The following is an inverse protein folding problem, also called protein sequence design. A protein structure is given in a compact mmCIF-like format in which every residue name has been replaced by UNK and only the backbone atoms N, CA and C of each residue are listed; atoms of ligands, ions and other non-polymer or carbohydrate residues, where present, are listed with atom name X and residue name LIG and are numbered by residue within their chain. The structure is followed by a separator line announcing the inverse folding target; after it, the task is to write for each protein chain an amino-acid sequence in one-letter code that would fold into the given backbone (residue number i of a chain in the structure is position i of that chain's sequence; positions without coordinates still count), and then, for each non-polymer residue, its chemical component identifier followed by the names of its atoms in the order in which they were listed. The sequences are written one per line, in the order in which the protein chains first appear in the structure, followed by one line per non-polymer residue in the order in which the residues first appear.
data_IF_776702617565
#
_entry.id   IF_776702617565
#
_cell.length_a   1.000
_cell.length_b   1.000
_cell.length_c   1.000
_cell.angle_alpha   90.00
_cell.angle_beta   90.00
_cell.angle_gamma   90.00
#
_symmetry.space_group_name_H-M   'P 1'
#
loop_
_entity.id
_entity.type
_entity.pdbx_description
1 polymer ?
#
# COMPACT_ATOMS: atom_id res chain seq x y z
N UNK A 1 7.12 -29.95 -20.15
CA UNK A 1 6.79 -29.18 -18.65
C UNK A 1 6.43 -28.56 -18.13
N UNK A 2 5.72 -28.53 -17.15
CA UNK A 2 5.26 -27.47 -16.55
C UNK A 2 5.75 -26.44 -15.19
N UNK A 3 6.21 -25.62 -15.59
CA UNK A 3 7.03 -24.97 -14.92
C UNK A 3 6.58 -24.07 -13.44
N UNK A 4 6.21 -24.97 -12.41
CA UNK A 4 6.19 -24.41 -11.36
C UNK A 4 6.40 -23.40 -11.11
N UNK A 5 5.18 -22.19 -10.74
CA UNK A 5 5.14 -21.15 -10.73
C UNK A 5 5.64 -20.81 -9.02
N UNK A 6 6.65 -20.42 -9.02
CA UNK A 6 7.32 -20.04 -7.98
C UNK A 6 6.31 -19.56 -7.32
N UNK A 7 5.83 -19.60 -6.14
CA UNK A 7 5.15 -18.97 -5.13
C UNK A 7 5.77 -18.22 -4.37
N UNK A 8 6.03 -16.51 -4.77
CA UNK A 8 6.68 -15.66 -4.51
C UNK A 8 6.40 -15.31 -2.50
N UNK A 9 7.16 -15.60 -1.62
CA UNK A 9 6.71 -15.43 -0.30
C UNK A 9 6.56 -14.22 0.07
N UNK A 10 5.16 -13.84 0.58
CA UNK A 10 4.94 -12.12 1.01
C UNK A 10 6.24 -11.82 1.79
N UNK A 11 6.43 -10.64 1.67
CA UNK A 11 7.22 -10.26 2.55
C UNK A 11 6.46 -9.33 3.60
N UNK A 12 7.16 -9.37 5.05
CA UNK A 12 6.81 -8.69 6.05
C UNK A 12 6.16 -7.48 5.68
N UNK A 13 7.01 -6.34 4.79
CA UNK A 13 6.36 -5.26 4.60
C UNK A 13 4.78 -5.31 3.82
N UNK A 14 4.99 -6.71 2.83
CA UNK A 14 3.57 -6.62 2.30
C UNK A 14 2.37 -7.19 3.22
N UNK A 15 2.56 -7.92 4.00
CA UNK A 15 1.42 -8.86 5.05
C UNK A 15 1.46 -7.46 5.70
N UNK A 16 2.29 -6.49 6.52
CA UNK A 16 1.68 -5.09 7.36
C UNK A 16 0.89 -4.55 6.35
N UNK A 17 1.50 -4.21 4.78
CA UNK A 17 0.40 -2.90 4.29
C UNK A 17 -0.97 -3.93 3.88
N UNK A 18 -1.02 -5.18 3.67
CA UNK A 18 -2.57 -6.19 3.34
C UNK A 18 -3.49 -5.80 4.41
N UNK A 19 -2.83 -6.16 5.67
CA UNK A 19 -3.06 -5.89 6.99
C UNK A 19 -4.29 -4.07 7.47
N UNK A 20 -3.06 -3.53 6.82
CA UNK A 20 -3.74 -2.01 6.94
C UNK A 20 -4.85 -1.62 5.61
N UNK A 21 -4.85 -2.22 4.57
CA UNK A 21 -5.70 -1.79 3.36
C UNK A 21 -7.70 -3.05 4.06
N UNK A 22 -7.28 -4.13 4.65
CA UNK A 22 -8.07 -4.44 5.16
C UNK A 22 -8.84 -4.00 6.08
N UNK A 23 -8.28 -3.33 7.32
CA UNK A 23 -8.69 -2.64 8.30
C UNK A 23 -9.21 -1.41 7.92
N UNK A 24 -8.76 -0.94 6.85
CA UNK A 24 -9.29 0.41 6.08
C UNK A 24 -10.23 0.28 4.98
N UNK A 25 -10.40 -0.71 5.10
CA UNK A 25 -12.31 -1.20 4.07
C UNK A 25 -13.21 -0.84 5.25
N UNK A 26 -13.36 -1.07 6.33
CA UNK A 26 -13.96 -1.03 7.62
C UNK A 26 -13.86 0.37 8.63
N UNK A 27 -12.99 1.23 8.37
CA UNK A 27 -13.07 2.02 9.16
C UNK A 27 -12.07 3.10 8.99
N UNK A 28 -12.23 4.49 9.44
CA UNK A 28 -11.35 5.83 9.54
C UNK A 28 -10.29 5.19 9.63
N UNK A 29 -9.03 5.63 8.57
CA UNK A 29 -7.69 5.70 8.56
C UNK A 29 -6.82 6.13 10.08
N UNK A 30 -7.34 7.33 10.27
CA UNK A 30 -6.87 7.51 11.73
C UNK A 30 -7.65 6.83 12.64
N UNK A 31 -8.34 6.42 12.91
CA UNK A 31 -8.54 5.52 14.01
C UNK A 31 -7.97 3.88 13.90
N UNK A 32 -7.11 3.73 12.52
CA UNK A 32 -6.67 2.69 12.65
C UNK A 32 -4.92 2.98 13.84
N UNK A 33 -4.72 1.73 14.69
CA UNK A 33 -3.48 2.21 15.27
C UNK A 33 -2.58 0.83 14.79
N UNK A 34 -1.22 1.07 14.83
CA UNK A 34 -0.28 -0.09 14.78
C UNK A 34 -0.71 -1.09 15.33
N UNK A 35 -1.33 -1.09 16.70
CA UNK A 35 -1.32 -1.94 17.27
C UNK A 35 -2.58 -3.02 16.58
N UNK A 36 -3.93 -2.58 16.10
CA UNK A 36 -4.60 -2.67 15.44
C UNK A 36 -3.91 -3.87 13.84
N UNK A 37 -3.00 -2.85 13.27
CA UNK A 37 -2.42 -3.76 12.41
C UNK A 37 -1.53 -4.78 12.73
N UNK A 38 -0.70 -4.80 13.53
CA UNK A 38 0.30 -6.20 13.92
C UNK A 38 -0.47 -7.31 14.42
N UNK A 39 -1.82 -7.02 14.86
CA UNK A 39 -2.69 -8.09 15.70
C UNK A 39 -3.34 -8.46 14.32
N UNK A 40 -4.36 -8.28 13.47
CA UNK A 40 -4.57 -8.51 12.13
C UNK A 40 -3.71 -9.31 11.29
N UNK A 41 -2.28 -9.04 11.85
CA UNK A 41 -1.44 -10.06 10.75
C UNK A 41 -0.59 -10.89 11.65
N UNK A 42 -1.08 -10.94 12.91
CA UNK A 42 -0.36 -11.75 13.86
C UNK A 42 1.26 -11.38 14.21
N UNK A 43 1.51 -9.78 13.78
CA UNK A 43 3.13 -10.21 13.89
C UNK A 43 3.12 -9.24 15.42
N UNK A 44 4.65 -8.73 15.81
CA UNK A 44 4.66 -7.78 16.92
C UNK A 44 4.56 -6.30 16.73
N UNK A 45 4.74 -5.34 17.62
CA UNK A 45 4.47 -4.17 17.54
C UNK A 45 6.62 -4.04 17.07
N UNK A 46 7.70 -4.62 17.74
CA UNK A 46 8.23 -4.57 17.29
C UNK A 46 9.02 -5.11 15.20
N UNK A 47 8.16 -5.69 15.01
CA UNK A 47 8.04 -6.35 13.69
C UNK A 47 7.70 -4.70 13.21
N UNK A 48 6.95 -4.43 13.04
CA UNK A 48 6.39 -3.03 12.57
C UNK A 48 7.42 -2.05 12.58
N UNK A 49 8.09 -1.46 13.84
CA UNK A 49 9.00 -0.71 13.62
C UNK A 49 10.10 -0.99 13.31
N UNK A 50 10.63 -2.05 12.73
CA UNK A 50 11.59 -2.60 12.44
C UNK A 50 11.48 -2.40 10.31
N UNK A 51 10.38 -2.15 10.04
CA UNK A 51 9.89 -2.11 8.49
C UNK A 51 9.29 -0.66 8.42
N UNK A 52 9.08 -0.01 9.53
CA UNK A 52 7.88 1.34 9.23
C UNK A 52 8.58 2.34 10.72
N UNK A 53 8.42 3.80 10.04
CA UNK A 53 8.32 4.39 11.34
C UNK A 53 6.99 4.52 11.59
N UNK A 54 5.98 4.96 11.18
CA UNK A 54 4.79 4.90 11.48
C UNK A 54 3.81 4.69 10.66
N UNK A 55 2.25 4.78 10.78
CA UNK A 55 1.10 3.78 9.88
C UNK A 55 1.40 4.88 9.04
N UNK A 56 1.83 6.10 8.41
CA UNK A 56 1.98 6.88 7.37
C UNK A 56 2.83 6.66 6.25
N UNK A 57 4.14 6.27 7.11
CA UNK A 57 5.08 5.57 6.50
C UNK A 57 5.27 4.16 5.69
N UNK A 58 4.33 3.60 6.17
CA UNK A 58 3.56 2.27 5.43
C UNK A 58 3.24 2.29 4.10
N UNK A 59 1.45 3.50 4.53
CA UNK A 59 0.79 3.98 3.33
C UNK A 59 1.70 4.39 2.40
N UNK A 60 2.76 5.66 2.78
CA UNK A 60 3.40 5.92 1.31
C UNK A 60 4.31 4.52 0.79
N UNK A 61 4.63 3.59 1.58
CA UNK A 61 5.43 2.80 0.58
C UNK A 61 4.63 2.09 -0.13
N UNK A 62 3.31 1.91 0.63
CA UNK A 62 2.32 0.94 -0.16
C UNK A 62 2.43 1.80 -1.49
N UNK A 63 1.78 2.75 -1.62
CA UNK A 63 1.43 3.50 -2.29
C UNK A 63 2.28 3.94 -3.38
N UNK A 64 3.63 4.06 -3.25
CA UNK A 64 4.87 3.98 -3.98
C UNK A 64 4.58 2.57 -4.66
N UNK A 65 4.75 1.24 -4.05
CA UNK A 65 4.87 0.04 -4.49
C UNK A 65 3.96 -0.41 -5.46
N UNK A 66 2.77 0.45 -5.53
CA UNK A 66 1.66 0.19 -6.11
C UNK A 66 1.77 0.81 -7.67
N UNK A 67 1.74 2.38 -7.54
CA UNK A 67 2.54 2.90 -8.52
C UNK A 67 3.90 2.41 -9.75
N UNK A 68 4.19 1.88 -9.18
CA UNK A 68 5.59 1.58 -9.62
C UNK A 68 5.34 0.01 -10.09
N UNK A 69 4.49 -0.73 -10.10
CA UNK A 69 3.68 -1.35 -10.58
C UNK A 69 2.63 -1.18 -11.61
N UNK A 70 2.46 -0.27 -11.95
CA UNK A 70 1.83 0.86 -12.99
C UNK A 70 2.16 0.86 -13.70
N UNK A 71 3.69 1.13 -13.41
CA UNK A 71 4.68 2.03 -14.81
C UNK A 71 5.70 0.75 -15.09
N UNK A 72 5.90 -0.72 -14.52
CA UNK A 72 6.46 -1.57 -14.80
C UNK A 72 5.64 -2.60 -15.27
N UNK A 73 6.00 -3.34 -16.57
CA UNK A 73 5.67 -4.48 -17.31
C UNK A 73 6.17 -5.94 -16.52
N UNK A 74 5.66 -7.24 -16.37
CA UNK A 74 5.62 -8.12 -15.71
C UNK A 74 7.32 -8.92 -15.95
N UNK A 75 8.08 -8.19 -17.26
CA UNK A 75 9.56 -8.33 -16.97
C UNK A 75 10.03 -7.69 -16.62
N UNK A 76 9.32 -6.65 -15.90
CA UNK A 76 10.66 -5.21 -15.54
C UNK A 76 10.71 -4.52 -16.72
N UNK A 77 10.34 -4.57 -17.60
CA UNK A 77 10.43 -3.15 -18.41
C UNK A 77 9.47 -2.16 -18.53
N UNK A 78 9.52 -0.92 -18.98
CA UNK A 78 8.83 0.24 -18.67
C UNK A 78 7.87 0.49 -19.81
N UNK A 79 6.37 0.40 -19.20
CA UNK A 79 5.42 -0.10 -19.72
C UNK A 79 5.00 1.56 -20.41
N UNK A 80 4.33 1.66 -21.59
CA UNK A 80 4.51 2.60 -22.60
C UNK A 80 3.52 4.05 -21.77
N UNK A 81 2.99 4.75 -22.24
CA UNK A 81 2.88 6.21 -21.34
C UNK A 81 1.29 6.00 -21.12
N UNK A 82 0.47 5.45 -22.36
CA UNK A 82 -0.65 5.36 -22.65
C UNK A 82 -1.53 4.41 -21.91
N UNK A 83 -0.67 3.36 -21.85
CA UNK A 83 -1.04 1.96 -21.35
C UNK A 83 -0.85 2.50 -19.55
N UNK A 84 -0.19 3.06 -19.38
CA UNK A 84 0.61 3.44 -17.85
C UNK A 84 -0.64 4.73 -17.39
N UNK A 85 -1.45 5.25 -18.35
CA UNK A 85 -2.40 6.25 -17.91
C UNK A 85 -3.39 5.76 -18.02
N UNK A 86 -3.73 4.68 -18.57
CA UNK A 86 -5.11 3.52 -18.57
C UNK A 86 -4.96 2.83 -17.36
N UNK A 87 -4.09 2.03 -17.24
CA UNK A 87 -4.13 1.53 -16.15
C UNK A 87 -3.97 2.00 -14.59
N UNK A 88 -3.39 3.45 -14.41
CA UNK A 88 -3.74 4.07 -13.32
C UNK A 88 -5.12 4.49 -13.26
N UNK A 89 -5.50 4.69 -14.21
CA UNK A 89 -7.15 5.30 -14.03
C UNK A 89 -8.16 4.48 -13.99
N UNK A 90 -7.89 2.99 -14.01
CA UNK A 90 -8.45 1.89 -13.78
C UNK A 90 -8.48 1.89 -12.15
N UNK A 91 -7.30 1.85 -11.54
CA UNK A 91 -6.81 1.51 -10.15
C UNK A 91 -7.29 2.87 -9.23
N UNK A 92 -7.36 4.12 -10.00
CA UNK A 92 -7.98 4.90 -9.35
C UNK A 92 -9.54 4.44 -8.71
N UNK A 93 -9.98 4.21 -10.25
CA UNK A 93 -11.31 4.22 -10.00
C UNK A 93 -11.62 2.95 -8.87
N UNK A 94 -11.16 1.82 -8.97
CA UNK A 94 -10.92 0.99 -8.28
C UNK A 94 -10.58 0.83 -6.65
N UNK A 95 -9.95 2.23 -6.46
CA UNK A 95 -9.70 2.15 -5.45
C UNK A 95 -10.42 3.60 -4.38
N UNK A 96 -10.91 3.95 -5.05
CA UNK A 96 -11.90 5.28 -4.86
C UNK A 96 -12.01 5.29 -3.56
N UNK A 97 -12.70 4.72 -2.80
CA UNK A 97 -13.39 4.55 -1.47
C UNK A 97 -12.15 4.84 -0.71
N UNK A 98 -10.91 3.71 -0.69
CA UNK A 98 -9.46 3.82 0.22
C UNK A 98 -9.05 5.63 -0.27
N UNK A 99 -9.00 5.86 -1.55
CA UNK A 99 -8.28 7.30 -1.50
C UNK A 99 -8.73 8.30 -0.74
N UNK A 100 -10.50 8.22 -0.90
CA UNK A 100 -11.51 9.40 -0.52
C UNK A 100 -11.20 9.48 0.67
N UNK A 101 -11.26 7.85 1.65
CA UNK A 101 -10.95 7.84 3.10
C UNK A 101 -9.40 8.44 3.38
N UNK A 102 -8.58 8.00 2.84
CA UNK A 102 -7.11 8.59 3.27
C UNK A 102 -6.39 9.70 2.83
N UNK A 103 -7.38 10.78 2.10
CA UNK A 103 -7.38 11.93 1.62
C UNK A 103 -8.10 12.74 2.61
N UNK A 104 -9.48 12.35 2.88
CA UNK A 104 -10.61 12.88 4.08
C UNK A 104 -10.09 13.23 5.60
N UNK A 105 -9.58 11.84 6.10
CA UNK A 105 -9.39 11.47 7.37
C UNK A 105 -7.49 11.06 7.32
N UNK A 106 -6.41 11.76 6.54
CA UNK A 106 -5.36 12.50 7.67
C UNK A 106 -5.40 13.20 8.16
N UNK A 107 -5.57 13.35 9.44
CA UNK A 107 -5.38 14.64 10.32
C UNK A 107 -3.96 15.31 9.83
N UNK A 108 -3.38 16.32 9.38
CA UNK A 108 -2.46 17.19 9.04
C UNK A 108 -1.75 16.83 7.51
N UNK A 109 -2.55 17.99 6.92
CA UNK A 109 -1.74 18.34 5.54
C UNK A 109 -0.61 17.99 5.48
N UNK A 110 0.44 17.65 6.19
CA UNK A 110 2.30 17.81 5.80
C UNK A 110 2.92 16.48 5.79
N UNK A 111 1.89 15.39 6.66
CA UNK A 111 2.62 14.16 6.90
C UNK A 111 3.08 13.39 5.53
N UNK A 112 1.90 13.75 4.64
CA UNK A 112 1.74 12.52 3.27
C UNK A 112 2.62 13.48 2.21
N UNK A 113 2.18 14.50 1.94
CA UNK A 113 2.41 15.99 1.04
C UNK A 113 4.16 16.04 0.96
N UNK A 114 4.48 15.98 2.18
CA UNK A 114 5.73 15.43 1.92
C UNK A 114 6.63 14.89 1.47
N UNK A 115 6.21 13.96 0.92
CA UNK A 115 6.79 12.64 1.10
C UNK A 115 6.72 12.11 -1.14
N UNK A 116 5.71 12.95 -1.45
CA UNK A 116 5.05 12.80 -2.84
C UNK A 116 5.83 14.01 -3.72
N UNK A 117 6.22 15.43 -3.20
CA UNK A 117 6.55 15.72 -3.94
C UNK A 117 8.19 15.63 -3.33
#
# INVERSE_FOLDING_TARGET
MRGGARVKRKTAKALLAESFRELAQDRDIDRITVQDIVKNCGYSIATFYRQFRDKYDLIAWDYARDVQKLLEQEDGTQKDWRQSLSDAAEYYDEQRQYLANLLTNTSGYDSFMRKVY
#
